data_IF_880351969702
#
_entry.id   IF_880351969702
#
_cell.length_a   1.000
_cell.length_b   1.000
_cell.length_c   1.000
_cell.angle_alpha   90.00
_cell.angle_beta   90.00
_cell.angle_gamma   90.00
#
_symmetry.space_group_name_H-M   'P 1'
#
loop_
_entity.id
_entity.type
_entity.pdbx_description
1 polymer ?
#
# COMPACT_ATOMS: atom_id res chain seq x y z
N UNK A 1 -17.59 -30.55 -16.40
CA UNK A 1 -16.44 -30.05 -15.60
C UNK A 1 -16.42 -28.88 -15.90
N UNK A 2 -16.49 -27.58 -14.85
CA UNK A 2 -16.31 -25.99 -14.50
C UNK A 2 -15.79 -25.75 -13.55
N UNK A 3 -14.01 -25.83 -14.31
CA UNK A 3 -13.08 -25.43 -13.16
C UNK A 3 -13.34 -23.90 -12.75
N UNK A 4 -13.56 -23.57 -11.51
CA UNK A 4 -13.45 -22.33 -11.56
C UNK A 4 -11.80 -21.29 -11.32
N UNK A 5 -11.62 -20.80 -11.92
CA UNK A 5 -9.94 -20.34 -11.33
C UNK A 5 -10.37 -19.34 -10.63
N UNK A 6 -9.15 -19.34 -9.53
CA UNK A 6 -9.12 -18.44 -8.23
C UNK A 6 -8.83 -17.30 -9.01
N UNK A 7 -8.75 -15.83 -9.09
CA UNK A 7 -8.65 -14.48 -9.27
C UNK A 7 -8.06 -13.82 -8.06
N UNK A 8 -7.35 -13.20 -8.49
CA UNK A 8 -6.16 -12.32 -7.57
C UNK A 8 -6.63 -10.78 -7.78
N UNK A 9 -6.89 -10.28 -7.54
CA UNK A 9 -7.60 -8.66 -7.03
C UNK A 9 -8.82 -8.81 -7.87
N UNK A 10 -9.20 -7.94 -6.77
CA UNK A 10 -11.10 -7.45 -7.25
C UNK A 10 -11.65 -8.83 -7.92
N UNK A 11 -12.02 -9.73 -7.03
CA UNK A 11 -14.02 -10.04 -7.15
C UNK A 11 -14.56 -9.26 -6.67
N UNK A 12 -15.29 -8.45 -7.50
CA UNK A 12 -15.87 -7.56 -7.06
C UNK A 12 -17.49 -7.85 -7.33
N UNK A 13 -18.28 -8.25 -5.96
CA UNK A 13 -19.21 -8.77 -5.88
C UNK A 13 -20.22 -7.91 -6.40
N UNK A 14 -21.09 -7.79 -7.76
CA UNK A 14 -22.05 -7.35 -8.22
C UNK A 14 -23.11 -7.09 -7.04
N UNK A 15 -23.16 -5.36 -6.66
CA UNK A 15 -24.76 -5.48 -5.86
C UNK A 15 -25.94 -5.81 -6.15
N UNK A 16 -26.88 -6.50 -5.57
CA UNK A 16 -28.37 -6.73 -6.03
C UNK A 16 -29.10 -5.85 -6.25
N UNK A 17 -29.17 -4.98 -7.49
CA UNK A 17 -29.65 -3.96 -7.96
C UNK A 17 -31.25 -4.29 -8.17
N UNK A 18 -32.35 -4.44 -7.43
CA UNK A 18 -33.40 -4.25 -8.01
C UNK A 18 -33.91 -3.46 -7.13
N UNK A 19 -35.47 -3.13 -7.59
CA UNK A 19 -36.37 -2.36 -6.84
C UNK A 19 -36.37 -0.85 -5.94
N UNK A 20 -36.05 -0.16 -7.06
CA UNK A 20 -36.67 1.17 -6.45
C UNK A 20 -36.36 2.00 -7.85
N UNK A 21 -37.16 1.52 -8.71
CA UNK A 21 -37.53 2.43 -10.09
C UNK A 21 -39.03 3.19 -9.98
N UNK A 22 -38.93 4.29 -10.05
CA UNK A 22 -40.33 5.11 -9.87
C UNK A 22 -39.98 6.57 -9.30
N UNK A 23 -40.18 7.27 -10.21
CA UNK A 23 -40.43 9.37 -10.43
C UNK A 23 -39.09 9.89 -10.31
N UNK A 24 -38.39 9.86 -12.19
CA UNK A 24 -38.01 11.24 -12.19
C UNK A 24 -38.97 12.50 -12.56
N UNK A 25 -38.81 13.24 -12.58
CA UNK A 25 -38.20 14.28 -13.92
C UNK A 25 -36.94 14.71 -14.17
N UNK A 26 -36.09 14.09 -14.45
CA UNK A 26 -35.58 14.94 -16.45
C UNK A 26 -35.16 16.31 -15.69
N UNK A 27 -33.66 16.49 -16.01
CA UNK A 27 -32.69 17.70 -16.65
C UNK A 27 -31.46 17.19 -16.97
N UNK A 28 -31.12 17.73 -17.63
CA UNK A 28 -29.89 17.45 -18.49
C UNK A 28 -28.32 17.36 -18.22
N UNK A 29 -27.47 15.69 -18.16
CA UNK A 29 -26.23 15.95 -18.37
C UNK A 29 -25.49 16.15 -17.60
N UNK A 30 -24.25 16.21 -17.80
CA UNK A 30 -23.16 14.85 -17.15
C UNK A 30 -21.64 15.50 -16.70
N UNK A 31 -21.16 15.02 -15.74
CA UNK A 31 -20.00 14.67 -15.52
C UNK A 31 -19.68 13.60 -14.76
N UNK A 32 -18.61 12.81 -14.76
CA UNK A 32 -17.77 12.03 -14.42
C UNK A 32 -17.89 10.88 -13.20
N UNK A 33 -17.12 10.01 -13.24
CA UNK A 33 -17.48 8.65 -12.45
C UNK A 33 -16.21 8.50 -11.65
N UNK A 34 -16.75 8.68 -9.80
CA UNK A 34 -16.05 7.50 -8.87
C UNK A 34 -16.32 6.12 -8.36
N UNK A 35 -14.88 5.90 -7.84
CA UNK A 35 -14.05 5.92 -6.77
C UNK A 35 -12.62 5.62 -7.30
N UNK A 36 -11.58 6.58 -6.93
CA UNK A 36 -10.44 6.46 -6.62
C UNK A 36 -9.48 6.59 -5.23
N UNK A 37 -9.85 5.85 -4.31
CA UNK A 37 -8.95 5.94 -3.14
C UNK A 37 -9.02 4.60 -2.39
N UNK A 38 -8.04 4.09 -2.25
CA UNK A 38 -7.37 2.99 -2.00
C UNK A 38 -6.05 2.26 -1.79
N UNK A 39 -4.89 3.41 -2.43
CA UNK A 39 -4.12 3.94 -2.39
C UNK A 39 -3.39 5.06 -2.65
N UNK A 40 -3.61 5.72 -1.77
CA UNK A 40 -3.02 7.55 -1.35
C UNK A 40 -2.66 7.73 -0.14
N UNK A 41 -2.89 6.85 0.56
CA UNK A 41 -2.96 7.05 2.29
C UNK A 41 -1.56 7.03 2.65
N UNK A 42 -0.39 6.90 1.62
CA UNK A 42 1.10 7.32 1.85
C UNK A 42 1.52 8.43 0.83
N UNK A 43 1.12 9.58 0.52
CA UNK A 43 1.28 10.77 0.22
C UNK A 43 1.10 11.90 0.97
N UNK A 44 2.68 12.48 0.43
CA UNK A 44 2.73 14.27 1.14
C UNK A 44 3.16 14.14 2.64
N UNK A 45 3.07 15.77 2.86
CA UNK A 45 4.31 16.31 2.06
C UNK A 45 5.48 16.59 2.99
N UNK A 46 6.75 17.20 2.70
CA UNK A 46 7.60 17.68 3.47
C UNK A 46 8.38 18.74 1.87
N UNK A 47 8.31 19.71 2.37
CA UNK A 47 9.38 20.82 1.46
C UNK A 47 9.97 21.58 2.25
N UNK A 48 11.32 22.26 1.68
CA UNK A 48 12.54 22.66 1.94
C UNK A 48 11.70 24.59 2.54
N UNK A 49 12.88 25.07 3.48
CA UNK A 49 13.96 25.72 3.10
C UNK A 49 15.14 26.42 4.25
N UNK A 50 16.38 26.25 3.62
CA UNK A 50 17.58 26.95 4.17
C UNK A 50 17.88 27.08 5.63
N UNK A 51 19.13 27.46 6.30
CA UNK A 51 19.57 27.60 6.93
C UNK A 51 20.93 27.19 6.90
N UNK A 52 21.92 28.95 7.00
CA UNK A 52 23.28 28.51 6.46
C UNK A 52 24.13 28.20 7.66
N UNK A 53 25.37 27.65 6.53
CA UNK A 53 26.69 27.27 7.40
C UNK A 53 27.36 28.11 8.39
N UNK A 54 28.15 27.20 9.59
CA UNK A 54 29.44 27.92 9.51
C UNK A 54 30.10 26.50 10.72
N UNK A 55 31.34 26.62 10.61
CA UNK A 55 31.70 24.76 10.97
C UNK A 55 32.58 24.95 11.94
N UNK A 56 32.95 23.50 12.38
CA UNK A 56 34.53 23.35 13.35
C UNK A 56 34.50 22.10 13.36
N UNK A 57 35.56 21.57 12.69
CA UNK A 57 37.07 20.94 13.34
C UNK A 57 37.40 21.02 14.63
N UNK A 58 38.10 19.78 15.19
CA UNK A 58 38.20 18.49 15.55
C UNK A 58 38.18 17.80 16.75
N UNK A 59 38.07 16.53 16.49
CA UNK A 59 39.01 15.38 16.97
C UNK A 59 38.37 14.21 17.01
N UNK A 60 39.60 13.49 15.78
CA UNK A 60 39.44 11.71 16.45
C UNK A 60 39.24 10.93 17.59
N UNK A 61 38.56 10.28 17.92
CA UNK A 61 39.33 8.94 18.88
C UNK A 61 38.71 7.68 17.75
N UNK A 62 39.66 7.10 17.29
CA UNK A 62 38.84 5.48 16.99
C UNK A 62 38.93 4.25 17.29
N UNK A 63 37.81 3.60 18.10
CA UNK A 63 38.09 2.14 18.95
C UNK A 63 37.37 0.90 17.42
N UNK A 64 38.76 0.39 16.90
CA UNK A 64 38.15 -0.41 15.64
C UNK A 64 37.78 -1.99 16.20
N UNK A 65 36.72 -2.66 15.86
CA UNK A 65 36.41 -3.98 15.71
C UNK A 65 36.44 -4.33 14.99
N UNK A 66 37.60 -5.11 14.64
CA UNK A 66 37.34 -5.68 12.86
C UNK A 66 37.02 -7.21 13.28
N UNK A 67 36.00 -7.58 12.59
CA UNK A 67 35.39 -9.01 11.96
C UNK A 67 35.62 -8.95 10.46
N UNK A 68 36.74 -9.19 10.12
CA UNK A 68 36.63 -9.48 8.44
C UNK A 68 36.17 -10.56 7.51
N UNK A 69 34.72 -10.08 7.40
CA UNK A 69 33.75 -11.13 6.31
C UNK A 69 34.94 -11.28 5.16
N UNK A 70 35.83 -12.00 4.40
CA UNK A 70 36.56 -11.92 3.56
C UNK A 70 35.34 -12.27 2.23
N UNK A 71 36.09 -11.32 1.77
CA UNK A 71 34.78 -11.06 0.24
C UNK A 71 35.53 -12.07 -1.15
N UNK A 72 34.12 -13.04 -1.34
CA UNK A 72 34.51 -14.26 -2.48
C UNK A 72 33.51 -13.40 -3.65
N UNK A 73 34.11 -13.03 -4.78
CA UNK A 73 33.53 -12.49 -6.25
C UNK A 73 33.49 -14.22 -6.74
N UNK A 74 32.21 -14.67 -6.58
CA UNK A 74 31.40 -15.76 -7.54
C UNK A 74 30.58 -15.37 -8.70
N UNK A 75 31.08 -14.63 -9.55
CA UNK A 75 30.01 -14.96 -10.86
C UNK A 75 29.32 -16.12 -11.00
N UNK A 76 28.85 -17.05 -9.99
CA UNK A 76 28.11 -18.08 -10.76
C UNK A 76 27.07 -17.89 -10.84
N UNK A 77 26.80 -18.44 -12.28
CA UNK A 77 25.51 -18.18 -12.93
C UNK A 77 24.92 -19.41 -11.86
N UNK A 78 23.86 -18.36 -11.25
CA UNK A 78 22.85 -19.58 -10.20
C UNK A 78 21.89 -19.96 -10.91
N UNK A 79 21.56 -21.05 -10.73
CA UNK A 79 20.23 -21.66 -11.78
C UNK A 79 19.20 -21.12 -11.03
N UNK A 80 18.39 -20.59 -11.81
CA UNK A 80 17.04 -19.94 -11.53
C UNK A 80 16.15 -20.99 -11.24
N UNK A 81 15.51 -20.98 -9.73
CA UNK A 81 15.25 -21.94 -8.64
C UNK A 81 13.66 -22.77 -9.65
N UNK A 82 14.37 -23.72 -10.24
CA UNK A 82 13.69 -24.91 -10.75
C UNK A 82 12.49 -24.89 -10.15
N UNK A 83 11.09 -25.15 -10.65
CA UNK A 83 9.87 -24.69 -10.35
C UNK A 83 9.10 -25.84 -9.02
N UNK A 84 10.40 -26.32 -8.05
CA UNK A 84 9.95 -26.90 -7.04
C UNK A 84 8.32 -27.80 -6.66
N UNK A 85 7.52 -26.58 -6.61
CA UNK A 85 5.95 -26.61 -6.45
C UNK A 85 6.01 -27.64 -7.48
N UNK A 86 5.92 -27.80 -8.72
CA UNK A 86 5.86 -28.65 -9.33
C UNK A 86 5.75 -30.45 -9.40
N UNK A 87 6.59 -30.65 -8.10
CA UNK A 87 6.70 -31.27 -7.32
C UNK A 87 6.19 -31.87 -6.19
N UNK A 88 5.25 -31.05 -5.42
CA UNK A 88 4.19 -30.55 -4.92
C UNK A 88 2.54 -30.93 -4.76
N UNK A 89 2.02 -32.15 -4.50
CA UNK A 89 0.43 -32.10 -5.08
C UNK A 89 -0.42 -31.25 -5.34
N UNK A 90 -1.09 -31.18 -6.08
CA UNK A 90 -1.96 -30.36 -6.26
C UNK A 90 -2.88 -30.37 -5.17
N UNK A 91 -2.95 -28.66 -5.08
CA UNK A 91 -3.94 -28.54 -3.56
C UNK A 91 -5.34 -29.33 -3.65
N UNK A 92 -6.05 -30.00 -2.88
CA UNK A 92 -7.08 -30.66 -2.57
C UNK A 92 -8.77 -29.24 -2.57
N UNK A 93 -9.81 -28.92 -3.35
CA UNK A 93 -11.03 -28.38 -3.47
C UNK A 93 -11.24 -27.30 -2.15
N UNK A 94 -10.76 -28.30 -1.09
CA UNK A 94 -11.28 -27.54 0.42
C UNK A 94 -9.84 -26.59 0.98
N UNK A 95 -8.60 -27.42 0.27
CA UNK A 95 -7.27 -26.12 0.63
C UNK A 95 -7.53 -24.82 -0.25
N UNK A 96 -7.60 -24.95 -1.48
CA UNK A 96 -8.26 -23.80 -2.34
C UNK A 96 -9.40 -22.95 -1.86
N UNK A 97 -10.42 -23.70 -1.34
CA UNK A 97 -11.30 -22.87 -1.20
C UNK A 97 -11.02 -22.18 0.81
N UNK A 98 -10.35 -22.41 1.54
CA UNK A 98 -9.67 -22.23 2.13
C UNK A 98 -8.99 -20.99 2.20
N UNK A 99 -8.18 -21.17 1.18
CA UNK A 99 -6.90 -20.21 0.29
C UNK A 99 -7.67 -18.82 -0.11
N UNK A 100 -8.68 -19.04 -0.83
CA UNK A 100 -9.85 -18.04 -1.40
C UNK A 100 -10.20 -17.31 -0.68
N UNK A 101 -10.75 -17.99 0.81
CA UNK A 101 -11.29 -16.76 1.68
C UNK A 101 -10.06 -16.38 2.46
N UNK A 102 -8.92 -16.77 2.95
CA UNK A 102 -8.05 -16.22 3.32
C UNK A 102 -7.34 -14.87 2.25
N UNK A 103 -7.49 -14.72 1.16
CA UNK A 103 -7.16 -14.43 -0.62
C UNK A 103 -8.53 -13.36 0.07
N UNK A 104 -9.44 -13.38 -0.33
CA UNK A 104 -10.88 -12.47 -0.10
C UNK A 104 -10.77 -11.50 1.27
N UNK A 105 -10.55 -12.25 2.74
CA UNK A 105 -10.05 -11.48 3.50
C UNK A 105 -9.53 -10.37 4.06
N UNK A 106 -7.57 -10.87 3.26
CA UNK A 106 -6.90 -9.67 3.34
C UNK A 106 -7.06 -8.75 2.17
N UNK A 107 -7.89 -8.91 0.98
CA UNK A 107 -8.36 -7.91 -0.09
C UNK A 107 -9.21 -6.85 1.01
N UNK A 108 -10.33 -7.57 1.64
CA UNK A 108 -11.60 -6.95 2.10
C UNK A 108 -10.82 -5.67 3.32
N UNK A 109 -10.46 -6.60 3.63
CA UNK A 109 -9.20 -5.69 5.02
C UNK A 109 -8.42 -4.46 4.57
N UNK A 110 -7.87 -4.91 3.81
CA UNK A 110 -7.24 -3.84 3.06
C UNK A 110 -7.71 -2.10 2.22
N UNK A 111 -9.18 -2.98 1.83
CA UNK A 111 -9.87 -1.89 1.31
C UNK A 111 -10.55 -1.15 2.49
N UNK A 112 -10.90 -1.73 3.89
CA UNK A 112 -11.35 -1.16 5.37
C UNK A 112 -10.34 -0.55 5.57
N UNK A 113 -8.80 -0.86 5.77
CA UNK A 113 -8.05 0.49 6.10
C UNK A 113 -7.82 1.00 5.61
N UNK A 114 -7.81 1.42 4.52
CA UNK A 114 -7.87 2.36 3.42
C UNK A 114 -8.73 3.73 3.05
N UNK A 115 -10.45 3.32 4.63
CA UNK A 115 -11.43 3.39 4.11
C UNK A 115 -12.07 4.43 5.27
N UNK A 116 -12.87 5.04 5.28
CA UNK A 116 -13.65 5.50 6.16
C UNK A 116 -12.78 6.00 7.68
N UNK A 117 -13.01 5.63 8.98
CA UNK A 117 -12.02 6.17 9.95
C UNK A 117 -10.73 5.59 10.10
N UNK A 118 -10.38 4.88 9.42
CA UNK A 118 -9.28 4.64 9.13
C UNK A 118 -8.05 4.89 8.00
N UNK A 119 -9.07 5.31 6.65
CA UNK A 119 -7.96 6.40 5.77
C UNK A 119 -8.11 7.74 6.38
N UNK A 120 -8.93 7.94 7.41
CA UNK A 120 -9.19 9.48 7.96
C UNK A 120 -8.07 9.67 8.62
N UNK A 121 -7.35 8.62 9.55
CA UNK A 121 -6.30 9.10 10.39
C UNK A 121 -5.22 9.46 9.74
N UNK A 122 -4.73 9.00 8.55
CA UNK A 122 -3.80 9.67 7.78
C UNK A 122 -4.06 11.18 7.27
N UNK A 123 -5.64 11.35 6.93
CA UNK A 123 -5.46 12.34 6.50
C UNK A 123 -5.27 13.87 7.62
N UNK A 124 -6.17 13.37 8.68
CA UNK A 124 -6.09 13.95 9.51
C UNK A 124 -4.67 14.53 9.92
N UNK A 125 -3.45 13.62 9.87
CA UNK A 125 -2.27 14.31 9.80
C UNK A 125 -1.63 14.64 8.93
N UNK A 126 -1.94 14.56 7.80
CA UNK A 126 -1.54 15.73 6.57
C UNK A 126 -2.23 16.76 6.79
N UNK A 127 -3.74 17.09 7.22
CA UNK A 127 -3.97 18.10 7.76
C UNK A 127 -3.43 18.95 9.02
N UNK A 128 -3.18 18.48 9.79
CA UNK A 128 -2.21 18.46 11.31
C UNK A 128 -0.97 19.67 10.80
N UNK A 129 -0.23 19.20 10.06
CA UNK A 129 1.01 19.16 9.74
C UNK A 129 0.86 20.99 8.81
N UNK A 130 -0.06 20.55 7.85
CA UNK A 130 -0.11 22.05 6.98
C UNK A 130 -0.50 23.04 7.87
N UNK A 131 -1.35 22.57 9.16
CA UNK A 131 -1.87 23.37 9.86
C UNK A 131 -0.51 24.65 10.65
N UNK A 132 0.22 23.52 10.88
CA UNK A 132 1.71 24.09 11.49
C UNK A 132 2.40 24.91 10.83
N UNK A 133 1.98 24.75 9.35
CA UNK A 133 3.01 25.63 8.42
C UNK A 133 2.13 26.55 7.45
N UNK A 134 1.20 26.52 7.34
CA UNK A 134 0.32 27.78 7.34
C UNK A 134 -0.40 28.41 7.68
N UNK A 135 -0.47 28.08 9.12
CA UNK A 135 -1.96 28.41 9.89
C UNK A 135 -3.58 28.30 9.66
N UNK A 136 -3.35 27.67 8.65
CA UNK A 136 -4.90 27.21 8.34
C UNK A 136 -5.14 25.94 8.38
N UNK A 137 -6.36 25.69 8.82
CA UNK A 137 -6.95 24.58 9.46
C UNK A 137 -8.16 24.04 8.43
N UNK A 138 -7.84 22.73 7.78
CA UNK A 138 -8.94 22.64 6.68
C UNK A 138 -9.58 21.92 7.24
N UNK A 139 -11.35 21.56 6.86
CA UNK A 139 -12.13 20.93 7.24
C UNK A 139 -12.04 19.57 7.45
N UNK A 140 -12.08 19.31 8.63
CA UNK A 140 -12.31 17.82 9.14
C UNK A 140 -13.62 16.67 8.08
N UNK A 141 -13.08 15.64 7.33
CA UNK A 141 -14.15 14.75 7.17
C UNK A 141 -15.26 14.41 8.44
N UNK A 142 -16.28 14.30 6.79
CA UNK A 142 -17.34 13.69 7.81
C UNK A 142 -17.32 12.12 8.04
N UNK A 143 -17.55 11.74 9.36
CA UNK A 143 -18.23 10.00 10.14
C UNK A 143 -19.13 9.59 9.45
N UNK A 144 -19.21 8.40 9.20
CA UNK A 144 -20.25 7.52 9.02
C UNK A 144 -20.57 6.37 10.20
N UNK A 145 -20.78 6.77 11.33
CA UNK A 145 -20.64 5.41 11.82
C UNK A 145 -21.23 4.11 11.54
N UNK A 146 -22.23 4.02 10.68
CA UNK A 146 -22.81 2.89 9.91
C UNK A 146 -21.59 2.12 9.23
N UNK A 147 -21.08 2.84 7.98
CA UNK A 147 -19.62 2.83 7.46
C UNK A 147 -18.33 2.16 8.33
N UNK A 148 -18.16 2.68 9.24
CA UNK A 148 -17.32 2.50 10.81
C UNK A 148 -17.43 1.40 11.18
N UNK A 149 -18.71 1.00 11.49
CA UNK A 149 -19.42 -0.21 12.18
C UNK A 149 -19.17 -1.04 10.99
N UNK A 150 -19.32 -0.87 9.66
CA UNK A 150 -19.08 -2.12 8.34
C UNK A 150 -17.63 -2.49 8.57
N UNK A 151 -16.99 -1.20 8.15
CA UNK A 151 -15.41 -1.39 8.23
C UNK A 151 -14.52 -2.14 9.30
N UNK A 152 -15.12 -2.06 10.89
CA UNK A 152 -14.78 -2.55 11.89
C UNK A 152 -14.71 -4.33 11.86
N UNK A 153 -16.19 -4.50 11.01
CA UNK A 153 -16.25 -6.12 10.88
C UNK A 153 -15.09 -6.36 10.06
N UNK A 154 -14.96 -6.08 8.74
CA UNK A 154 -14.48 -6.43 7.76
C UNK A 154 -12.70 -6.81 8.21
N UNK A 155 -11.91 -6.05 8.84
CA UNK A 155 -11.03 -6.31 10.22
C UNK A 155 -11.33 -7.58 11.09
N UNK A 156 -12.23 -8.38 10.84
CA UNK A 156 -12.35 -9.29 12.15
C UNK A 156 -12.33 -11.02 10.89
N UNK A 157 -11.68 -11.54 11.47
CA UNK A 157 -11.48 -12.63 10.48
C UNK A 157 -12.18 -13.65 10.79
N UNK A 158 -13.08 -14.43 10.13
CA UNK A 158 -13.64 -15.24 9.79
C UNK A 158 -12.96 -16.48 11.26
N UNK A 159 -14.12 -17.28 11.60
CA UNK A 159 -13.53 -18.24 12.81
C UNK A 159 -12.91 -19.51 12.03
N UNK A 160 -11.88 -19.73 12.41
CA UNK A 160 -11.07 -21.05 11.87
C UNK A 160 -10.41 -20.79 10.31
N UNK A 161 -10.61 -19.62 9.87
CA UNK A 161 -9.69 -19.28 8.83
C UNK A 161 -8.65 -19.09 9.16
N UNK A 162 -8.06 -18.11 10.14
CA UNK A 162 -6.27 -17.89 10.69
C UNK A 162 -6.66 -18.72 11.65
N UNK A 163 -5.13 -19.21 12.27
CA UNK A 163 -4.67 -19.29 13.87
C UNK A 163 -4.71 -18.71 14.63
N UNK A 164 -5.35 -19.08 15.92
CA UNK A 164 -6.11 -18.40 17.25
C UNK A 164 -5.25 -16.98 17.77
N UNK A 165 -3.94 -17.14 17.45
CA UNK A 165 -3.16 -16.55 18.25
C UNK A 165 -2.94 -15.03 16.89
N UNK A 166 -3.32 -15.87 15.86
CA UNK A 166 -3.21 -14.50 14.76
C UNK A 166 -4.44 -14.03 14.96
N UNK A 167 -5.68 -14.68 14.76
CA UNK A 167 -6.84 -14.17 14.90
C UNK A 167 -6.50 -12.80 16.03
N UNK A 168 -6.40 -12.98 17.06
CA UNK A 168 -6.88 -12.50 18.31
C UNK A 168 -5.60 -11.53 18.03
N UNK A 169 -4.97 -11.54 17.38
CA UNK A 169 -3.61 -10.11 17.39
C UNK A 169 -4.26 -9.17 16.15
N UNK A 170 -5.02 -9.61 15.52
CA UNK A 170 -5.53 -8.68 14.36
C UNK A 170 -6.98 -7.89 15.03
N UNK A 171 -7.62 -8.58 15.43
CA UNK A 171 -8.50 -8.09 16.76
C UNK A 171 -8.22 -7.20 17.16
N UNK A 172 -6.64 -7.27 18.12
CA UNK A 172 -6.71 -6.04 18.93
C UNK A 172 -5.47 -5.13 18.31
N UNK A 173 -5.38 -5.58 17.52
CA UNK A 173 -4.42 -4.46 16.12
C UNK A 173 -5.57 -3.38 15.69
N UNK A 174 -6.90 -3.52 15.43
CA UNK A 174 -8.00 -3.19 14.98
C UNK A 174 -8.97 -2.55 16.02
N UNK A 175 -8.71 -2.81 17.20
CA UNK A 175 -8.92 -1.98 18.80
C UNK A 175 -8.34 -0.74 18.80
N UNK A 176 -6.86 -0.78 18.50
CA UNK A 176 -5.91 -0.12 18.55
C UNK A 176 -5.86 0.81 17.86
N UNK A 177 -5.99 0.33 16.43
CA UNK A 177 -5.98 1.18 15.18
C UNK A 177 -7.54 2.13 15.13
N UNK A 178 -8.67 1.16 16.10
CA UNK A 178 -10.10 1.94 15.92
C UNK A 178 -9.77 3.50 17.46
N UNK A 179 -9.02 2.93 18.79
CA UNK A 179 -8.89 4.10 19.43
C UNK A 179 -7.99 5.17 19.68
N UNK A 180 -6.88 4.92 18.44
CA UNK A 180 -6.13 6.21 17.91
C UNK A 180 -6.76 6.99 17.27
N UNK A 181 -6.92 6.17 16.25
CA UNK A 181 -8.14 6.90 15.33
C UNK A 181 -9.41 8.07 15.51
N UNK A 182 -9.84 7.60 16.97
CA UNK A 182 -10.75 8.34 17.72
C UNK A 182 -9.99 9.12 18.27
N UNK A 183 -9.03 9.20 18.70
CA UNK A 183 -8.38 10.30 19.41
C UNK A 183 -7.68 11.05 18.66
N UNK A 184 -7.20 10.97 17.40
CA UNK A 184 -6.94 12.08 16.73
C UNK A 184 -7.81 13.01 16.20
N UNK A 185 -9.15 12.29 15.88
CA UNK A 185 -10.49 12.89 15.03
C UNK A 185 -10.76 13.67 16.75
N UNK A 186 -10.50 13.71 17.54
CA UNK A 186 -10.99 13.88 18.80
C UNK A 186 -10.46 16.00 19.52
N UNK A 187 -8.61 15.44 19.26
CA UNK A 187 -7.73 16.36 19.52
C UNK A 187 -8.04 17.37 18.14
N UNK A 188 -8.31 17.16 17.19
CA UNK A 188 -8.77 17.57 15.64
C UNK A 188 -9.71 18.42 15.63
N UNK A 189 -10.64 17.63 16.42
CA UNK A 189 -12.16 18.63 17.21
C UNK A 189 -11.46 19.55 17.95
N UNK A 190 -10.65 19.29 18.66
CA UNK A 190 -10.76 20.28 19.72
C UNK A 190 -9.30 21.41 19.03
N UNK A 191 -9.12 21.33 18.22
CA UNK A 191 -8.37 22.12 17.24
C UNK A 191 -8.98 23.05 16.27
N UNK A 192 -10.29 22.45 15.99
CA UNK A 192 -11.30 23.13 15.19
C UNK A 192 -12.23 24.08 16.13
N UNK A 193 -11.65 23.69 16.79
CA UNK A 193 -12.50 24.78 18.06
C UNK A 193 -11.58 26.28 18.44
N UNK A 194 -10.09 25.53 18.92
CA UNK A 194 -9.35 26.58 19.22
C UNK A 194 -8.80 27.50 18.23
N UNK A 195 -8.98 27.19 16.75
CA UNK A 195 -8.60 27.82 15.43
C UNK A 195 -10.16 29.24 15.40
N UNK A 196 -11.02 28.81 15.69
CA UNK A 196 -12.14 29.32 15.56
C UNK A 196 -12.61 29.93 16.99
N UNK A 197 -12.10 30.08 17.84
CA UNK A 197 -12.75 31.05 19.41
C UNK A 197 -11.93 32.15 18.90
N UNK A 198 -12.83 33.46 18.52
CA UNK A 198 -12.36 34.49 18.61
C UNK A 198 -12.18 35.10 19.98
N UNK A 199 -12.45 34.79 21.03
CA UNK A 199 -12.20 35.57 22.06
C UNK A 199 -10.33 34.97 22.86
N UNK A 200 -9.67 34.08 21.97
CA UNK A 200 -8.64 33.57 22.13
C UNK A 200 -7.48 34.43 21.46
N UNK A 201 -6.41 35.17 22.12
CA UNK A 201 -5.26 35.29 21.12
C UNK A 201 -4.21 33.82 20.98
N UNK A 202 -4.25 33.76 19.72
CA UNK A 202 -3.86 32.60 19.06
C UNK A 202 -2.17 32.62 19.51
N UNK A 203 -1.32 31.77 20.97
CA UNK A 203 0.06 31.76 20.81
C UNK A 203 0.69 30.85 20.18
N UNK A 204 0.23 29.70 19.98
CA UNK A 204 0.26 28.82 18.98
C UNK A 204 0.33 27.66 19.94
N UNK A 205 0.77 27.58 20.99
CA UNK A 205 1.13 27.01 21.99
C UNK A 205 0.36 25.47 22.48
N UNK A 206 -1.35 25.91 22.23
CA UNK A 206 -2.72 24.90 22.43
C UNK A 206 -2.30 24.21 21.35
N UNK A 207 -2.14 25.02 20.08
CA UNK A 207 -2.22 24.46 18.87
C UNK A 207 -1.04 23.12 18.42
N UNK A 208 -0.10 23.36 18.55
CA UNK A 208 1.29 23.05 18.61
C UNK A 208 1.04 21.47 20.14
N UNK A 209 0.23 21.72 21.22
CA UNK A 209 0.05 20.62 21.96
C UNK A 209 -0.74 20.01 21.30
N UNK A 210 -1.86 20.08 20.92
CA UNK A 210 -2.68 18.92 20.13
C UNK A 210 -2.61 18.50 18.78
N UNK A 211 -1.15 19.15 17.99
CA UNK A 211 -0.52 18.72 16.85
C UNK A 211 0.30 17.51 17.26
N UNK A 212 1.10 17.78 18.87
CA UNK A 212 1.77 16.36 18.86
C UNK A 212 0.73 15.50 19.55
N UNK A 213 -0.07 15.69 20.49
CA UNK A 213 -1.08 14.66 20.81
C UNK A 213 -1.02 14.30 20.04
N UNK A 214 -2.09 14.42 18.21
CA UNK A 214 -2.54 14.09 17.01
C UNK A 214 -0.67 12.99 16.72
N UNK A 215 0.29 13.60 16.72
CA UNK A 215 1.24 12.63 16.07
C UNK A 215 1.68 11.18 16.87
N UNK A 216 1.72 11.47 18.46
CA UNK A 216 2.00 10.18 19.58
C UNK A 216 0.70 9.46 18.59
N UNK A 217 -0.32 9.88 18.59
CA UNK A 217 -1.50 8.63 18.38
C UNK A 217 -1.74 8.25 16.71
N UNK A 218 -1.09 9.09 16.29
CA UNK A 218 -0.50 8.48 14.73
C UNK A 218 0.41 7.23 14.53
N UNK A 219 1.31 7.61 15.33
CA UNK A 219 2.33 6.53 15.34
C UNK A 219 2.28 5.24 16.06
N UNK A 220 1.40 5.54 17.01
CA UNK A 220 0.35 4.07 17.31
C UNK A 220 -0.53 3.72 16.56
N UNK A 221 -1.31 4.56 15.49
CA UNK A 221 -1.94 3.74 14.79
C UNK A 221 -1.34 3.40 13.86
N UNK A 222 0.11 3.75 13.49
CA UNK A 222 0.39 3.56 12.33
C UNK A 222 1.52 1.99 12.37
N UNK A 223 2.09 1.75 13.52
CA UNK A 223 2.58 0.54 14.06
C UNK A 223 1.00 -0.34 14.22
N UNK A 224 0.31 -0.01 14.48
CA UNK A 224 -0.71 -0.92 14.82
C UNK A 224 -1.52 -1.38 13.67
N UNK A 225 -1.16 -0.37 12.68
CA UNK A 225 -1.72 -0.83 11.34
C UNK A 225 -1.04 -1.82 10.54
N UNK A 226 0.60 -1.37 10.78
CA UNK A 226 1.82 -2.23 10.18
C UNK A 226 1.71 -3.49 10.52
N UNK A 227 1.51 -3.42 11.78
CA UNK A 227 1.27 -5.35 12.45
C UNK A 227 -0.03 -5.81 11.68
N UNK A 228 -1.21 -4.95 11.42
CA UNK A 228 -2.21 -6.20 11.19
C UNK A 228 -1.93 -5.99 9.28
N UNK A 229 -1.24 -5.50 8.84
CA UNK A 229 -1.57 -5.62 7.21
C UNK A 229 0.07 -6.80 7.04
N UNK A 230 0.79 -7.04 7.86
CA UNK A 230 2.38 -7.42 8.13
C UNK A 230 1.55 -8.81 8.14
N UNK A 231 0.83 -9.11 9.14
CA UNK A 231 0.09 -10.91 9.52
C UNK A 231 -0.92 -10.99 8.67
N UNK A 232 -1.77 -10.29 8.24
CA UNK A 232 -2.43 -10.39 6.85
C UNK A 232 -2.07 -10.89 5.93
N UNK A 233 -1.21 -10.00 5.24
CA UNK A 233 -0.04 -10.19 3.95
C UNK A 233 0.77 -12.07 3.98
N UNK A 234 1.62 -11.77 5.59
CA UNK A 234 1.84 -13.60 5.32
C UNK A 234 1.18 -14.74 5.08
N UNK A 235 -0.28 -14.40 5.45
CA UNK A 235 -1.07 -15.66 5.34
C UNK A 235 -1.93 -15.78 3.97
N UNK A 236 -1.87 -14.11 3.33
CA UNK A 236 -2.27 -14.16 1.94
C UNK A 236 -1.46 -14.69 0.91
N UNK A 237 -0.12 -14.20 1.28
CA UNK A 237 1.11 -14.66 0.22
C UNK A 237 1.60 -16.41 0.45
N UNK A 238 1.09 -17.14 1.62
CA UNK A 238 0.78 -18.50 1.74
C UNK A 238 -0.07 -19.17 0.66
N UNK A 239 -1.13 -18.27 0.81
CA UNK A 239 -2.66 -18.95 0.13
C UNK A 239 -2.72 -18.45 -1.47
N UNK A 240 -1.59 -17.77 -1.50
CA UNK A 240 -1.03 -17.49 -3.15
C UNK A 240 -0.24 -18.06 -3.75
N UNK A 241 0.77 -18.87 -2.90
CA UNK A 241 1.42 -19.77 -3.35
C UNK A 241 0.68 -21.07 -3.31
N UNK A 242 -0.17 -21.47 -2.89
CA UNK A 242 -1.32 -22.62 -2.47
C UNK A 242 -1.97 -22.36 -4.12
N UNK A 243 -2.68 -21.43 -4.21
CA UNK A 243 -3.90 -21.57 -5.55
C UNK A 243 -2.83 -21.53 -6.70
N UNK A 244 -1.50 -20.67 -6.46
CA UNK A 244 -1.02 -20.69 -8.04
C UNK A 244 0.38 -22.21 -8.10
N UNK A 245 -0.07 -22.91 -7.90
CA UNK A 245 0.48 -24.59 -8.01
C UNK A 245 -0.30 -25.07 -9.40
N UNK A 246 0.73 -25.40 -10.08
CA UNK A 246 0.50 -25.50 -11.58
C UNK A 246 -0.51 -24.94 -12.23
N UNK A 247 -0.10 -23.38 -11.88
CA UNK A 247 -0.79 -22.20 -13.21
C UNK A 247 -0.21 -21.64 -13.90
N UNK A 248 -0.84 -21.71 -15.09
CA UNK A 248 0.17 -21.83 -16.27
C UNK A 248 0.94 -20.48 -16.52
N UNK A 249 0.79 -19.26 -15.99
CA UNK A 249 0.98 -17.96 -15.58
C UNK A 249 1.27 -17.60 -14.46
N UNK A 250 1.99 -18.61 -13.35
CA UNK A 250 2.65 -18.90 -12.01
C UNK A 250 3.81 -17.73 -12.10
N UNK A 251 4.73 -17.60 -12.80
CA UNK A 251 6.13 -17.17 -13.12
C UNK A 251 5.10 -15.21 -13.50
N UNK A 252 5.05 -15.04 -13.67
CA UNK A 252 4.10 -13.88 -14.68
C UNK A 252 3.57 -13.29 -13.43
N UNK A 253 2.63 -13.98 -12.87
CA UNK A 253 1.91 -13.50 -11.52
C UNK A 253 2.77 -12.75 -10.20
N UNK A 254 3.73 -13.98 -9.70
CA UNK A 254 4.52 -13.53 -9.26
C UNK A 254 5.61 -12.70 -9.52
N UNK A 255 5.81 -12.16 -10.77
CA UNK A 255 7.02 -11.32 -11.25
C UNK A 255 6.33 -10.07 -11.22
N UNK A 256 4.93 -10.05 -11.08
CA UNK A 256 3.94 -8.65 -11.00
C UNK A 256 3.97 -8.65 -9.81
N UNK A 257 3.95 -9.01 -8.68
CA UNK A 257 3.63 -8.79 -7.54
C UNK A 257 5.48 -8.52 -6.36
N UNK A 258 6.79 -9.10 -7.42
CA UNK A 258 8.00 -8.43 -6.90
C UNK A 258 8.06 -6.61 -7.66
N UNK A 259 6.97 -6.53 -8.34
CA UNK A 259 7.45 -5.30 -9.36
C UNK A 259 6.61 -4.38 -8.11
N UNK A 260 5.50 -4.96 -7.59
CA UNK A 260 4.58 -3.79 -6.75
C UNK A 260 5.14 -3.59 -5.23
N UNK A 261 5.62 -5.13 -4.82
CA UNK A 261 6.06 -4.71 -3.61
C UNK A 261 7.57 -4.41 -3.44
N UNK A 262 8.40 -3.90 -4.93
CA UNK A 262 9.21 -2.69 -4.98
C UNK A 262 8.73 -1.50 -5.04
N UNK A 263 7.56 -1.40 -5.53
CA UNK A 263 6.57 -0.08 -5.47
C UNK A 263 6.45 0.12 -4.19
N UNK A 264 6.06 -0.51 -3.58
CA UNK A 264 5.60 -0.74 -1.80
C UNK A 264 6.59 -0.09 -1.07
N UNK A 265 8.20 -0.83 -1.12
CA UNK A 265 9.28 -0.76 -0.49
C UNK A 265 9.67 0.81 -0.63
N UNK A 266 9.77 1.10 -1.84
CA UNK A 266 9.91 2.60 -2.02
C UNK A 266 9.37 3.48 -1.32
N UNK A 267 7.74 3.98 -1.43
CA UNK A 267 6.81 3.96 -0.74
C UNK A 267 7.51 4.11 0.83
N UNK A 268 7.95 2.79 1.19
CA UNK A 268 8.02 3.15 2.46
C UNK A 268 8.82 3.78 2.81
N UNK A 269 10.38 3.64 2.15
CA UNK A 269 11.72 4.33 2.34
C UNK A 269 11.77 5.57 2.10
N UNK A 270 10.56 6.27 1.42
CA UNK A 270 10.32 7.95 1.34
C UNK A 270 9.14 8.40 2.51
N UNK A 271 8.77 7.68 3.19
CA UNK A 271 7.97 8.24 3.95
C UNK A 271 8.76 8.99 5.13
N UNK A 272 9.78 8.80 5.68
CA UNK A 272 10.75 9.55 6.75
C UNK A 272 10.89 10.91 5.90
N UNK A 273 11.34 12.43 6.55
CA UNK A 273 11.42 13.38 6.59
C UNK A 273 12.86 13.39 5.79
N UNK A 274 14.07 12.71 6.36
CA UNK A 274 15.42 12.45 5.54
C UNK A 274 15.38 10.66 4.89
N UNK A 275 14.96 10.69 3.44
CA UNK A 275 15.06 9.06 3.34
C UNK A 275 16.35 8.54 2.80
N UNK A 276 16.40 7.31 3.45
CA UNK A 276 17.89 6.02 2.92
C UNK A 276 17.99 6.27 1.48
N UNK A 277 19.25 7.01 0.91
CA UNK A 277 19.73 7.25 -0.44
C UNK A 277 20.07 6.12 -0.74
N UNK A 278 20.67 5.16 0.49
CA UNK A 278 21.25 3.73 -0.12
C UNK A 278 20.68 2.82 -0.07
N UNK A 279 19.03 2.75 0.69
CA UNK A 279 18.36 1.63 0.61
C UNK A 279 17.26 1.97 -0.93
N UNK A 280 17.25 2.97 -1.40
CA UNK A 280 16.34 3.42 -2.40
C UNK A 280 17.39 3.06 -3.64
N UNK A 281 18.39 3.14 -3.57
CA UNK A 281 19.48 3.11 -4.43
C UNK A 281 19.37 0.99 -5.19
N UNK A 282 19.40 0.42 -3.96
CA UNK A 282 19.34 -0.65 -3.61
C UNK A 282 17.61 -1.28 -4.07
N UNK A 283 16.95 -0.85 -4.08
CA UNK A 283 15.57 -1.11 -4.40
C UNK A 283 14.79 -0.72 -5.69
N UNK A 284 15.99 0.16 -6.56
CA UNK A 284 15.48 0.70 -7.94
C UNK A 284 16.97 -0.62 -8.53
N UNK A 285 17.70 -0.93 -7.88
CA UNK A 285 18.49 -2.07 -8.53
C UNK A 285 17.41 -3.33 -8.94
N UNK A 286 16.75 -3.68 -7.40
CA UNK A 286 16.25 -5.19 -7.88
C UNK A 286 14.62 -4.63 -8.32
N UNK A 287 14.44 -3.12 -8.58
CA UNK A 287 13.19 -2.99 -9.14
C UNK A 287 13.80 -3.74 -10.80
N UNK A 288 14.52 -2.89 -11.44
CA UNK A 288 15.50 -3.29 -12.63
C UNK A 288 15.15 -4.83 -12.56
N UNK A 289 16.27 -5.40 -11.99
CA UNK A 289 16.27 -6.97 -11.78
C UNK A 289 14.96 -7.52 -11.69
N UNK A 290 13.88 -7.00 -11.46
CA UNK A 290 12.88 -7.59 -11.17
C UNK A 290 11.83 -7.89 -12.56
N UNK A 291 12.15 -6.55 -13.05
CA UNK A 291 11.35 -6.21 -14.75
C UNK A 291 12.27 -6.81 -15.56
N UNK A 292 13.36 -7.02 -15.48
CA UNK A 292 13.90 -7.65 -17.22
C UNK A 292 14.04 -9.11 -16.76
N UNK A 293 13.86 -9.59 -15.33
CA UNK A 293 13.40 -10.70 -15.60
C UNK A 293 12.13 -11.62 -15.81
N UNK A 294 10.94 -10.55 -15.05
CA UNK A 294 9.33 -10.39 -15.62
C UNK A 294 9.22 -10.95 -17.34
N UNK A 295 10.16 -10.46 -18.20
CA UNK A 295 9.70 -10.19 -19.80
C UNK A 295 10.23 -11.39 -20.18
N UNK A 296 10.93 -12.10 -19.92
CA UNK A 296 11.54 -13.30 -20.65
C UNK A 296 10.73 -14.46 -21.24
N UNK A 297 11.01 -15.15 -22.49
CA UNK A 297 10.51 -16.39 -22.82
C UNK A 297 10.50 -17.32 -21.89
N UNK A 298 9.79 -18.81 -21.95
CA UNK A 298 8.33 -18.69 -22.25
C UNK A 298 7.52 -18.38 -22.08
N UNK A 299 6.63 -18.05 -22.83
CA UNK A 299 5.03 -17.57 -22.29
C UNK A 299 3.76 -18.31 -22.57
N UNK A 300 3.61 -18.88 -21.44
CA UNK A 300 2.74 -20.06 -21.50
C UNK A 300 1.18 -19.58 -21.84
N UNK A 301 0.72 -19.03 -22.50
CA UNK A 301 -0.79 -18.27 -22.80
C UNK A 301 -0.97 -17.89 -24.34
N UNK A 302 -2.19 -17.30 -24.12
CA UNK A 302 -2.18 -17.13 -25.92
C UNK A 302 -1.71 -15.49 -26.36
N UNK A 303 -1.56 -15.07 -26.99
CA UNK A 303 -0.80 -13.75 -27.79
C UNK A 303 -1.18 -12.25 -26.98
N UNK A 304 -2.61 -12.49 -26.67
CA UNK A 304 -3.55 -11.13 -26.58
C UNK A 304 -3.05 -10.92 -24.53
N UNK A 305 -3.09 -12.30 -23.75
CA UNK A 305 -2.23 -12.39 -22.34
C UNK A 305 -1.02 -12.04 -22.35
N UNK A 306 -0.14 -12.42 -23.47
CA UNK A 306 1.31 -12.12 -23.72
C UNK A 306 0.90 -10.55 -23.66
N UNK A 307 0.57 -10.18 -24.68
CA UNK A 307 0.95 -8.46 -25.19
C UNK A 307 0.24 -7.81 -23.92
N UNK A 308 -0.79 -7.62 -23.04
CA UNK A 308 -1.09 -7.18 -21.90
C UNK A 308 -0.33 -7.34 -20.79
N UNK A 309 0.08 -8.67 -20.70
CA UNK A 309 1.18 -9.07 -19.68
C UNK A 309 2.64 -7.70 -19.85
N UNK A 310 3.07 -7.78 -21.40
CA UNK A 310 3.91 -6.86 -21.61
C UNK A 310 3.67 -5.16 -21.64
N UNK A 311 2.65 -4.80 -21.72
CA UNK A 311 2.01 -3.48 -21.76
C UNK A 311 1.91 -2.98 -20.23
N UNK A 312 1.75 -4.17 -19.01
CA UNK A 312 1.79 -4.03 -17.80
C UNK A 312 3.53 -3.72 -17.33
N UNK A 313 4.34 -4.29 -18.11
CA UNK A 313 5.65 -4.32 -18.00
C UNK A 313 6.22 -2.30 -18.48
N UNK A 314 6.06 -2.26 -19.62
CA UNK A 314 5.90 -1.21 -20.16
C UNK A 314 5.54 -0.09 -19.14
N UNK A 315 4.48 0.13 -18.48
CA UNK A 315 4.03 1.00 -17.56
C UNK A 315 4.82 1.26 -16.44
N UNK A 316 5.17 -0.59 -15.87
CA UNK A 316 6.04 -0.18 -14.27
C UNK A 316 7.29 -0.06 -14.65
N UNK A 317 8.21 0.21 -15.81
CA UNK A 317 9.44 0.61 -16.13
C UNK A 317 9.17 2.42 -16.24
N UNK A 318 8.32 2.99 -16.37
CA UNK A 318 7.58 4.42 -16.46
C UNK A 318 7.87 4.84 -15.00
N UNK A 319 7.53 3.66 -13.75
CA UNK A 319 7.92 4.26 -12.49
C UNK A 319 9.29 3.71 -12.11
N UNK A 320 10.21 2.78 -12.66
CA UNK A 320 11.27 2.99 -12.29
C UNK A 320 12.20 4.34 -12.91
N UNK A 321 12.15 4.46 -14.04
CA UNK A 321 12.88 5.46 -14.64
C UNK A 321 12.16 6.90 -13.95
N UNK A 322 11.17 7.05 -13.11
CA UNK A 322 11.26 7.76 -12.31
C UNK A 322 11.56 8.10 -11.03
N UNK A 323 11.71 7.02 -10.28
CA UNK A 323 12.63 6.41 -8.88
C UNK A 323 13.91 6.80 -9.06
N UNK A 324 14.51 6.61 -10.66
CA UNK A 324 16.20 6.85 -11.59
C UNK A 324 16.52 8.54 -10.80
N UNK A 325 15.31 9.33 -11.42
CA UNK A 325 15.69 10.37 -11.65
C UNK A 325 15.47 11.14 -9.87
N UNK A 326 14.73 10.30 -9.37
CA UNK A 326 14.90 11.31 -7.67
C UNK A 326 15.86 10.57 -7.26
N UNK A 327 16.49 9.42 -7.28
CA UNK A 327 17.45 8.31 -6.62
C UNK A 327 19.29 9.08 -7.18
N UNK A 328 18.79 9.51 -8.60
CA UNK A 328 20.31 10.52 -9.21
C UNK A 328 20.48 12.07 -8.69
N UNK A 329 18.78 12.51 -8.68
CA UNK A 329 19.44 14.30 -7.69
C UNK A 329 19.15 14.44 -6.51
N UNK A 330 18.99 12.88 -6.04
CA UNK A 330 18.78 12.83 -4.17
C UNK A 330 17.62 13.50 -3.68
N UNK A 331 16.67 13.79 -4.53
CA UNK A 331 15.42 14.73 -4.18
C UNK A 331 14.61 13.87 -4.81
N UNK A 332 13.11 14.10 -3.83
CA UNK A 332 12.10 13.48 -4.24
C UNK A 332 10.91 14.95 -4.57
N UNK A 333 10.68 15.43 -4.71
CA UNK A 333 10.02 16.44 -5.27
C UNK A 333 8.49 16.15 -5.11
N UNK A 334 7.31 17.00 -4.35
CA UNK A 334 6.31 16.97 -4.77
C UNK A 334 5.41 15.92 -5.87
N UNK A 335 5.83 17.28 -6.88
CA UNK A 335 5.65 16.97 -8.21
C UNK A 335 6.29 15.26 -9.00
N UNK A 336 7.30 15.36 -8.49
CA UNK A 336 8.09 13.67 -8.91
C UNK A 336 7.30 12.59 -7.83
N UNK A 337 7.22 12.82 -7.05
CA UNK A 337 6.34 11.66 -6.00
C UNK A 337 4.89 11.86 -6.53
N UNK A 338 3.97 12.28 -7.17
CA UNK A 338 2.59 12.23 -8.11
C UNK A 338 3.01 11.77 -9.09
N UNK A 339 3.79 11.97 -10.05
CA UNK A 339 3.98 11.50 -11.21
C UNK A 339 4.29 9.91 -11.17
N UNK A 340 5.47 9.70 -9.98
CA UNK A 340 5.55 8.37 -9.83
C UNK A 340 3.97 7.61 -9.14
N UNK A 341 3.41 8.04 -7.86
CA UNK A 341 1.67 7.64 -7.70
C UNK A 341 1.13 7.13 -9.03
N UNK A 342 1.07 8.09 -9.80
CA UNK A 342 0.67 8.00 -11.35
C UNK A 342 0.89 6.54 -12.15
N UNK A 343 2.66 6.76 -11.92
CA UNK A 343 2.91 5.31 -13.15
C UNK A 343 2.43 4.03 -11.85
N UNK A 344 2.29 3.93 -10.58
CA UNK A 344 1.76 2.41 -10.41
C UNK A 344 -0.03 2.58 -10.81
N UNK A 345 -0.11 3.68 -10.69
CA UNK A 345 -1.80 3.19 -10.67
C UNK A 345 -2.18 3.23 -12.37
N UNK A 346 -1.39 3.52 -13.22
CA UNK A 346 -1.30 3.08 -14.78
C UNK A 346 -0.64 2.00 -14.78
N UNK A 347 0.10 0.79 -13.97
CA UNK A 347 0.55 -0.04 -13.88
C UNK A 347 -0.21 -0.98 -13.50
N UNK A 348 -1.16 -0.60 -12.25
CA UNK A 348 -2.14 -1.62 -11.50
C UNK A 348 -3.90 -1.72 -13.09
N UNK A 349 -3.55 -0.50 -13.49
CA UNK A 349 -4.80 -0.90 -14.24
C UNK A 349 -4.45 -1.67 -15.69
N UNK A 350 -3.06 -1.89 -16.01
CA UNK A 350 -2.76 -2.15 -17.08
C UNK A 350 -2.45 -3.88 -16.69
N UNK A 351 -2.15 -4.01 -15.42
CA UNK A 351 -1.90 -5.71 -15.04
C UNK A 351 -3.56 -6.05 -14.69
N UNK A 352 -4.55 -5.41 -13.95
CA UNK A 352 -5.84 -5.53 -14.29
C UNK A 352 -6.47 -5.71 -15.14
N UNK A 353 -5.52 -5.36 -16.55
CA UNK A 353 -6.25 -5.82 -17.68
C UNK A 353 -5.92 -7.29 -18.34
N UNK A 354 -4.21 -7.88 -17.65
CA UNK A 354 -4.02 -8.86 -17.75
C UNK A 354 -4.59 -9.85 -17.31
N UNK A 355 -5.20 -9.71 -16.02
CA UNK A 355 -5.71 -10.49 -15.32
C UNK A 355 -7.26 -10.75 -15.97
N UNK A 356 -8.09 -9.71 -16.33
CA UNK A 356 -9.49 -9.84 -16.86
C UNK A 356 -8.87 -10.84 -18.11
N UNK A 357 -7.85 -10.43 -18.91
CA UNK A 357 -8.06 -11.45 -20.37
C UNK A 357 -7.91 -13.17 -19.85
N UNK A 358 -6.51 -13.27 -19.15
CA UNK A 358 -6.43 -14.64 -18.51
C UNK A 358 -7.20 -15.49 -17.44
N UNK A 359 -8.24 -14.58 -17.15
CA UNK A 359 -9.34 -15.53 -16.54
C UNK A 359 -11.11 -15.47 -17.60
N UNK A 360 -10.34 -15.38 -18.81
CA UNK A 360 -11.76 -15.01 -19.84
C UNK A 360 -11.10 -16.09 -21.14
N UNK A 361 -9.69 -16.48 -21.13
CA UNK A 361 -9.01 -17.78 -22.05
C UNK A 361 -9.15 -19.22 -21.12
N UNK A 362 -9.77 -18.94 -20.37
CA UNK A 362 -9.81 -20.50 -19.24
C UNK A 362 -10.97 -20.78 -19.15
#
# INVERSE_FOLDING_TARGET
MTRRTAVFFLRSRKPAARALARRLPRLLAPVLVYPLLALVALSLTACDNDSKETPTTSTTTSAALQHAAKGQNQTADQPQPADSDQALPLPTEVERAKADAVVAFYNDALNALASGRYGQADLLMVQTRYYLQEWQLLPRPEASGDEDRALARQLTPPAGLLPEADATLLVRQAEIMAKTAASIRADYRALERYVKDVDIQDDGVKGRALAASMEKAHAEFAAARESYVRTVEAHAVTAEGLLLRGHPLRRQILAAERVFAGCGAVARLLTPPVPDHAALRAQLHDLRAALATAGRPPFLAAPEVERLFRAFLKTAAGYETLLAQGVEAQFFSAPLRQRMNDAVRNSRAAYNAFVRAANTEQ
#
